data_IF_893329897866
#
_entry.id   IF_893329897866
#
_cell.length_a   1.000
_cell.length_b   1.000
_cell.length_c   1.000
_cell.angle_alpha   90.00
_cell.angle_beta   90.00
_cell.angle_gamma   90.00
#
_symmetry.space_group_name_H-M   'P 1'
#
loop_
_entity.id
_entity.type
_entity.pdbx_description
1 polymer ?
#
# COMPACT_ATOMS: atom_id res chain seq x y z
N UNK A 1 2.44 -15.61 -15.68
CA UNK A 1 3.64 -14.37 -15.23
C UNK A 1 3.76 -14.02 -14.04
N UNK A 2 4.56 -14.08 -13.11
CA UNK A 2 4.38 -13.89 -11.74
C UNK A 2 4.64 -12.40 -11.31
N UNK A 3 4.38 -12.09 -10.13
CA UNK A 3 5.44 -10.93 -9.04
C UNK A 3 6.72 -10.84 -9.88
N UNK A 4 7.43 -9.50 -10.06
CA UNK A 4 8.69 -9.84 -10.10
C UNK A 4 9.44 -10.44 -9.14
N UNK A 5 11.09 -10.43 -9.24
CA UNK A 5 11.71 -11.25 -8.21
C UNK A 5 12.01 -9.91 -6.96
N UNK A 6 11.73 -10.88 -5.43
CA UNK A 6 11.63 -9.95 -4.75
C UNK A 6 12.73 -9.34 -4.45
N UNK A 7 13.72 -8.41 -4.49
CA UNK A 7 14.92 -7.80 -3.70
C UNK A 7 15.15 -8.57 -2.33
N UNK A 8 16.89 -8.73 -2.51
CA UNK A 8 16.63 -9.26 -0.97
C UNK A 8 16.74 -7.91 0.56
N UNK A 9 15.86 -8.60 0.86
CA UNK A 9 15.37 -7.14 2.35
C UNK A 9 15.77 -8.18 3.23
N UNK A 10 16.68 -7.30 4.15
CA UNK A 10 17.39 -7.84 5.50
C UNK A 10 15.81 -7.87 6.58
N UNK A 11 16.37 -8.48 7.75
CA UNK A 11 15.23 -8.66 8.75
C UNK A 11 14.42 -7.56 9.38
N UNK A 12 15.63 -6.47 9.33
CA UNK A 12 15.73 -4.92 9.83
C UNK A 12 14.93 -3.96 8.48
N UNK A 13 14.67 -4.16 7.28
CA UNK A 13 14.00 -3.68 6.37
C UNK A 13 12.67 -4.09 6.31
N UNK A 14 12.65 -5.66 6.43
CA UNK A 14 11.15 -6.01 6.08
C UNK A 14 10.23 -5.77 7.82
N UNK A 15 10.73 -5.57 8.66
CA UNK A 15 10.61 -4.75 10.31
C UNK A 15 9.53 -3.43 9.71
N UNK A 16 10.84 -2.82 8.95
CA UNK A 16 10.27 -1.36 8.81
C UNK A 16 9.29 -1.25 7.58
N UNK A 17 8.96 -2.35 6.53
CA UNK A 17 7.92 -2.07 5.67
C UNK A 17 6.92 -2.32 6.68
N UNK A 18 7.20 -3.33 7.35
CA UNK A 18 5.76 -3.70 8.31
C UNK A 18 5.41 -2.55 9.14
N UNK A 19 6.21 -2.27 9.33
CA UNK A 19 5.67 -0.59 10.16
C UNK A 19 5.24 0.42 9.65
N UNK A 20 5.60 0.62 8.04
CA UNK A 20 5.31 1.79 7.00
C UNK A 20 3.83 1.14 6.63
N UNK A 21 3.64 -0.35 6.61
CA UNK A 21 2.15 -0.95 6.06
C UNK A 21 1.23 -0.67 7.16
N UNK A 22 1.36 -0.61 8.26
CA UNK A 22 1.16 -0.44 9.86
C UNK A 22 0.26 1.05 9.98
N UNK A 23 0.69 1.99 8.69
CA UNK A 23 1.00 3.25 8.82
C UNK A 23 1.49 4.39 9.37
N UNK A 24 2.44 3.69 10.57
CA UNK A 24 3.60 4.48 11.12
C UNK A 24 4.13 5.70 10.77
N UNK A 25 4.18 7.00 11.55
CA UNK A 25 4.60 8.01 10.48
C UNK A 25 6.48 7.65 10.77
N UNK A 26 7.26 8.64 10.26
CA UNK A 26 8.48 8.04 10.62
C UNK A 26 8.61 8.84 11.64
N UNK A 27 8.22 9.31 12.86
CA UNK A 27 8.57 9.53 14.16
C UNK A 27 7.97 8.41 14.74
N UNK A 28 7.12 8.18 14.85
CA UNK A 28 6.48 6.58 15.28
C UNK A 28 7.43 5.32 14.95
N UNK A 29 7.93 5.33 13.80
CA UNK A 29 8.84 4.45 14.20
C UNK A 29 10.04 4.68 14.61
N UNK A 30 10.75 6.03 14.84
CA UNK A 30 11.76 5.94 15.15
C UNK A 30 11.39 5.90 16.88
N UNK A 31 10.71 5.51 17.85
CA UNK A 31 10.61 5.29 18.63
C UNK A 31 9.84 3.71 18.94
N UNK A 32 9.78 3.05 17.90
CA UNK A 32 9.93 1.79 17.57
C UNK A 32 10.52 0.90 18.63
N UNK A 33 10.08 -0.21 18.86
CA UNK A 33 11.00 -1.27 19.68
C UNK A 33 12.11 -1.76 18.45
N UNK A 34 13.88 -1.20 18.51
CA UNK A 34 13.91 -2.01 17.83
C UNK A 34 14.28 -1.75 15.91
N UNK A 35 14.12 0.32 16.09
CA UNK A 35 14.41 1.05 15.23
C UNK A 35 15.20 2.11 15.33
N UNK A 36 15.58 2.61 14.56
CA UNK A 36 16.66 3.62 14.32
C UNK A 36 15.89 5.12 15.64
N UNK A 37 17.13 5.68 16.42
CA UNK A 37 16.48 6.52 17.49
C UNK A 37 16.42 7.70 16.92
N UNK A 38 16.17 7.89 16.15
CA UNK A 38 15.63 9.12 15.12
C UNK A 38 14.93 9.47 14.26
N UNK A 39 14.27 10.38 13.74
CA UNK A 39 13.25 10.57 13.28
C UNK A 39 13.88 10.99 11.68
N UNK A 40 14.84 11.60 11.74
CA UNK A 40 15.53 12.04 10.30
C UNK A 40 16.41 10.57 10.07
N UNK A 41 16.69 9.66 10.50
CA UNK A 41 17.28 8.27 10.04
C UNK A 41 15.83 7.50 9.64
N UNK A 42 15.11 7.72 10.70
CA UNK A 42 13.84 6.79 10.22
C UNK A 42 13.53 7.42 8.55
N UNK A 43 13.22 8.63 8.53
CA UNK A 43 12.99 8.54 6.74
C UNK A 43 14.03 8.51 5.96
N UNK A 44 14.99 8.83 6.04
CA UNK A 44 16.38 8.41 5.15
C UNK A 44 16.34 6.39 4.92
N UNK A 45 15.91 6.17 5.96
CA UNK A 45 15.76 4.62 5.95
C UNK A 45 14.36 3.95 5.03
N UNK A 46 13.26 4.84 5.15
CA UNK A 46 12.28 4.25 4.66
C UNK A 46 12.40 5.03 3.12
N UNK A 47 13.43 6.28 2.43
CA UNK A 47 13.50 6.67 1.66
C UNK A 47 14.92 5.43 0.87
N UNK A 48 15.57 4.74 1.72
CA UNK A 48 16.20 4.16 0.97
C UNK A 48 15.14 2.33 0.54
N UNK A 49 14.34 1.93 1.22
CA UNK A 49 13.31 1.23 0.76
C UNK A 49 12.65 1.65 -0.46
N UNK A 50 11.92 2.32 -1.01
CA UNK A 50 11.51 2.99 -1.91
C UNK A 50 12.52 3.16 -3.47
N UNK A 51 13.51 3.43 -3.00
CA UNK A 51 14.63 3.69 -3.94
C UNK A 51 14.89 1.62 -4.29
N UNK A 52 15.03 0.80 -3.19
CA UNK A 52 15.61 -0.20 -3.02
C UNK A 52 14.06 -1.63 -4.09
N UNK A 53 13.17 -1.09 -3.56
CA UNK A 53 11.80 -1.83 -4.16
C UNK A 53 11.13 -0.84 -5.27
N UNK A 54 11.79 -0.14 -5.75
CA UNK A 54 11.17 0.76 -7.11
C UNK A 54 9.77 1.64 -6.65
N UNK A 55 9.54 1.69 -5.34
CA UNK A 55 8.26 2.26 -4.92
C UNK A 55 8.75 3.65 -4.96
N UNK A 56 7.10 4.39 -4.44
CA UNK A 56 7.53 6.09 -4.51
C UNK A 56 6.80 6.64 -3.13
N UNK A 57 5.94 5.83 -2.61
CA UNK A 57 5.58 6.30 -1.45
C UNK A 57 4.85 5.83 -0.80
N UNK A 58 4.71 6.01 0.57
CA UNK A 58 4.37 4.63 1.59
C UNK A 58 2.99 3.84 1.53
N UNK A 59 2.13 4.11 0.39
CA UNK A 59 1.02 3.57 0.18
C UNK A 59 1.36 2.41 -0.73
N UNK A 60 2.37 2.70 -1.79
CA UNK A 60 2.52 1.83 -3.04
C UNK A 60 3.71 0.78 -1.99
N UNK A 61 4.50 1.36 -1.34
CA UNK A 61 5.22 0.39 -0.54
C UNK A 61 4.43 -0.51 0.40
N UNK A 62 3.38 -0.50 0.77
CA UNK A 62 2.47 -1.08 1.59
C UNK A 62 1.47 -1.86 0.68
N UNK A 63 1.13 -1.48 -0.80
CA UNK A 63 0.66 -2.56 -1.80
C UNK A 63 1.67 -3.43 -2.27
N UNK A 64 3.17 -3.11 -2.60
CA UNK A 64 3.66 -3.65 -3.16
C UNK A 64 4.34 -5.30 -1.90
N UNK A 65 4.59 -4.43 -0.44
CA UNK A 65 4.90 -5.52 0.42
C UNK A 65 3.89 -6.22 0.69
N UNK A 66 2.67 -6.13 0.30
CA UNK A 66 0.94 -7.22 0.33
C UNK A 66 1.26 -8.32 -0.42
N UNK A 67 1.45 -7.39 -2.29
CA UNK A 67 1.58 -8.25 -3.45
C UNK A 67 2.45 -9.58 -3.02
N UNK A 68 4.15 -9.12 -2.51
CA UNK A 68 5.06 -10.10 -2.17
C UNK A 68 4.85 -11.27 -1.16
N UNK A 69 3.57 -11.05 -0.30
CA UNK A 69 3.18 -11.97 1.03
C UNK A 69 4.06 -11.39 2.29
N UNK A 70 4.72 -9.94 2.21
CA UNK A 70 5.74 -9.48 3.13
C UNK A 70 4.56 -9.30 4.45
N UNK A 71 3.62 -8.55 3.74
CA UNK A 71 2.51 -8.11 4.72
C UNK A 71 1.24 -8.75 4.03
N UNK A 72 0.86 -9.70 4.81
CA UNK A 72 -0.43 -11.03 4.57
C UNK A 72 -1.72 -10.52 5.41
N UNK A 73 -1.70 -9.31 6.74
CA UNK A 73 -3.12 -9.26 7.07
C UNK A 73 -2.81 -7.67 7.38
N UNK A 74 -4.32 -7.50 7.18
CA UNK A 74 -4.35 -5.74 7.97
C UNK A 74 -3.87 -5.73 9.39
N UNK A 75 -3.70 -4.82 10.05
CA UNK A 75 -3.87 -3.96 11.48
C UNK A 75 -4.39 -4.29 12.02
N UNK A 76 -5.84 -3.48 11.73
CA UNK A 76 -7.36 -4.30 12.81
C UNK A 76 -8.25 -5.28 11.69
N UNK A 77 -8.53 -5.83 12.19
CA UNK A 77 -9.39 -6.63 11.57
C UNK A 77 -10.80 -6.06 10.59
N UNK A 78 -10.51 -5.79 9.55
CA UNK A 78 -12.30 -5.08 8.43
C UNK A 78 -12.91 -5.94 7.50
N UNK A 79 -14.15 -5.58 7.67
CA UNK A 79 -15.51 -6.12 6.68
C UNK A 79 -14.83 -6.43 5.51
N UNK A 80 -14.14 -4.97 4.88
CA UNK A 80 -13.35 -5.01 3.27
C UNK A 80 -13.32 -6.42 2.96
N UNK A 81 -12.24 -7.77 4.25
CA UNK A 81 -12.10 -8.48 3.57
C UNK A 81 -13.13 -10.14 3.92
N UNK A 82 -14.12 -9.68 4.10
CA UNK A 82 -14.88 -10.81 4.31
C UNK A 82 -16.29 -10.42 3.55
N UNK A 83 -16.41 -8.63 2.33
CA UNK A 83 -17.24 -8.58 1.97
C UNK A 83 -17.25 -7.39 0.96
N UNK A 84 -16.69 -7.73 -0.06
CA UNK A 84 -15.87 -6.91 -1.42
C UNK A 84 -16.30 -6.05 -1.53
N UNK A 85 -15.97 -4.88 -0.58
CA UNK A 85 -16.82 -3.41 -0.72
C UNK A 85 -16.68 -2.93 -2.49
N UNK A 86 -17.88 -2.30 -2.77
CA UNK A 86 -18.45 -1.77 -4.20
C UNK A 86 -18.07 0.13 -3.63
N UNK A 87 -16.51 -0.26 -4.36
CA UNK A 87 -15.97 1.21 -4.27
C UNK A 87 -16.32 2.60 -5.67
N UNK A 88 -16.95 3.51 -4.72
CA UNK A 88 -17.24 3.99 -6.05
C UNK A 88 -15.83 4.33 -6.97
N UNK A 89 -16.57 4.59 -8.32
CA UNK A 89 -15.32 4.79 -9.29
C UNK A 89 -14.49 5.39 -8.57
N UNK A 90 -14.43 6.97 -8.75
CA UNK A 90 -13.39 7.72 -7.80
C UNK A 90 -12.48 7.48 -7.08
N UNK A 91 -13.19 7.22 -5.39
CA UNK A 91 -12.68 6.48 -4.67
C UNK A 91 -11.83 4.87 -5.27
N UNK A 92 -12.31 3.68 -6.06
CA UNK A 92 -11.21 2.82 -6.66
C UNK A 92 -9.95 3.61 -7.31
N UNK A 93 -10.19 4.69 -8.10
CA UNK A 93 -9.05 5.63 -8.67
C UNK A 93 -7.93 5.97 -7.99
N UNK A 94 -8.32 6.29 -6.57
CA UNK A 94 -7.58 7.26 -5.75
C UNK A 94 -6.78 5.82 -5.25
N UNK A 95 -7.63 4.78 -4.29
CA UNK A 95 -7.05 3.27 -4.24
C UNK A 95 -5.85 3.26 -5.03
N UNK A 96 -6.23 2.90 -6.21
CA UNK A 96 -5.21 2.09 -7.36
C UNK A 96 -4.20 3.28 -7.51
N UNK A 97 -4.27 4.61 -7.58
CA UNK A 97 -3.41 5.59 -7.78
C UNK A 97 -2.23 5.87 -6.90
N UNK A 98 -2.71 5.37 -5.44
CA UNK A 98 -1.52 5.52 -4.22
C UNK A 98 -0.97 4.38 -4.16
N UNK A 99 -1.62 2.99 -4.83
CA UNK A 99 -1.00 1.77 -4.98
C UNK A 99 0.07 1.89 -6.14
N UNK A 100 0.13 2.60 -7.10
CA UNK A 100 0.84 2.37 -8.17
C UNK A 100 1.72 3.97 -7.99
N UNK A 101 1.93 4.44 -6.72
CA UNK A 101 2.43 5.46 -6.47
C UNK A 101 2.43 6.77 -6.78
N UNK A 102 1.20 7.41 -7.23
CA UNK A 102 0.62 8.91 -7.31
C UNK A 102 0.81 9.27 -5.85
N UNK A 103 1.52 10.55 -5.63
CA UNK A 103 0.64 11.19 -4.51
C UNK A 103 -0.45 11.89 -4.26
N UNK A 104 -0.86 12.35 -3.44
CA UNK A 104 -2.65 13.29 -3.01
C UNK A 104 -2.41 14.26 -4.24
N UNK A 105 -1.45 15.07 -3.80
CA UNK A 105 -1.12 16.29 -4.89
C UNK A 105 -1.29 15.89 -6.36
N UNK A 106 -0.77 15.08 -6.57
CA UNK A 106 -1.02 14.40 -8.21
C UNK A 106 -2.14 14.04 -8.72
N UNK A 107 -2.72 13.35 -7.91
CA UNK A 107 -3.99 12.82 -8.28
C UNK A 107 -5.50 13.94 -8.17
N UNK A 108 -5.15 15.03 -7.31
CA UNK A 108 -5.65 16.20 -6.65
C UNK A 108 -5.94 16.89 -8.26
N UNK A 109 -4.46 17.15 -8.27
CA UNK A 109 -4.10 17.81 -10.08
C UNK A 109 -4.82 17.05 -11.51
N UNK A 110 -4.66 15.78 -11.33
CA UNK A 110 -5.52 15.07 -12.78
C UNK A 110 -6.69 14.90 -12.62
N UNK A 111 -7.41 15.27 -11.03
CA UNK A 111 -9.24 14.72 -11.18
C UNK A 111 -9.49 16.61 -11.53
N UNK A 112 -8.73 17.31 -11.72
CA UNK A 112 -9.02 18.54 -11.67
C UNK A 112 -10.25 19.39 -10.24
N UNK A 113 -9.67 18.54 -8.89
CA UNK A 113 -10.51 19.07 -7.84
C UNK A 113 -9.80 20.04 -6.88
N UNK A 114 -10.69 20.56 -5.65
CA UNK A 114 -9.79 21.18 -4.80
C UNK A 114 -9.13 20.18 -3.42
N UNK A 115 -7.91 20.41 -3.15
CA UNK A 115 -7.59 19.45 -2.06
C UNK A 115 -8.46 19.40 -1.01
N UNK A 116 -9.42 20.15 -0.71
CA UNK A 116 -10.80 20.12 0.52
C UNK A 116 -11.52 18.70 0.13
N UNK A 117 -11.83 18.93 -1.61
CA UNK A 117 -12.78 17.77 -1.96
C UNK A 117 -11.87 16.63 -1.75
N UNK A 118 -10.77 16.42 -2.49
CA UNK A 118 -10.30 15.16 -2.31
C UNK A 118 -9.49 15.01 -0.05
N UNK A 119 -9.63 15.72 0.27
CA UNK A 119 -9.80 15.45 2.27
C UNK A 119 -10.98 14.15 2.22
N UNK A 120 -12.50 14.82 1.28
CA UNK A 120 -13.15 14.40 1.84
C UNK A 120 -13.32 12.82 0.89
N UNK A 121 -13.08 12.93 -0.28
CA UNK A 121 -12.63 11.74 -1.08
C UNK A 121 -12.08 10.49 0.11
N UNK A 122 -11.01 11.01 0.35
CA UNK A 122 -9.82 9.94 1.41
C UNK A 122 -10.48 9.83 2.64
N UNK A 123 -11.30 10.79 3.25
CA UNK A 123 -12.10 9.70 4.71
C UNK A 123 -13.41 9.04 4.25
N UNK A 124 -13.84 9.35 2.92
CA UNK A 124 -15.10 8.39 2.30
C UNK A 124 -14.51 7.12 2.17
N UNK A 125 -13.15 7.11 1.32
CA UNK A 125 -12.61 5.59 1.00
C UNK A 125 -12.09 5.33 2.67
N UNK A 126 -11.30 5.91 3.54
CA UNK A 126 -10.93 5.16 5.00
C UNK A 126 -12.47 4.63 5.51
N UNK A 127 -13.45 4.85 5.30
CA UNK A 127 -14.98 4.47 5.78
C UNK A 127 -14.73 3.35 5.30
N UNK A 128 -14.77 3.34 3.88
CA UNK A 128 -14.87 1.96 2.80
C UNK A 128 -14.61 0.98 3.30
N UNK A 129 -12.87 1.06 3.36
CA UNK A 129 -12.26 -0.09 3.83
C UNK A 129 -12.06 -0.38 5.02
N UNK A 130 -12.16 0.92 6.12
CA UNK A 130 -12.40 0.01 7.64
C UNK A 130 -10.84 0.81 7.66
N UNK A 131 -10.45 1.70 7.51
CA UNK A 131 -8.78 1.76 7.51
C UNK A 131 -8.62 3.30 8.33
N UNK A 132 -7.15 3.74 8.83
CA UNK A 132 -7.23 5.19 9.38
C UNK A 132 -6.10 5.67 8.50
N UNK A 133 -5.48 5.18 7.38
CA UNK A 133 -4.02 5.81 6.79
C UNK A 133 -3.99 4.81 5.58
N UNK A 134 -3.44 6.35 4.63
CA UNK A 134 -3.17 5.46 3.33
C UNK A 134 -2.31 4.07 3.08
N UNK A 135 -1.30 3.78 3.93
CA UNK A 135 -0.73 2.94 3.46
C UNK A 135 -1.31 1.17 4.10
N UNK A 136 -2.10 1.55 5.39
CA UNK A 136 -3.19 0.43 5.13
C UNK A 136 -4.22 0.37 4.31
N UNK A 137 -4.78 1.39 3.67
CA UNK A 137 -5.89 1.41 2.46
C UNK A 137 -5.07 0.41 1.27
N UNK A 138 -3.64 0.43 1.09
CA UNK A 138 -2.92 0.00 0.09
C UNK A 138 -2.79 -1.02 0.51
N UNK A 139 -2.59 -1.76 1.51
CA UNK A 139 -3.23 -3.40 2.13
C UNK A 139 -3.78 -4.33 1.74
N UNK A 140 -5.07 -3.10 2.40
CA UNK A 140 -6.55 -3.93 2.78
C UNK A 140 -6.80 -3.94 0.82
N UNK A 141 -6.63 -2.74 -0.08
CA UNK A 141 -7.09 -2.68 -0.93
C UNK A 141 -6.23 -3.72 -1.88
N UNK A 142 -5.46 -4.42 -1.50
CA UNK A 142 -4.65 -5.54 -2.36
C UNK A 142 -5.23 -7.02 -1.94
N UNK A 143 -5.48 -6.97 -0.61
CA UNK A 143 -6.20 -8.22 0.10
C UNK A 143 -7.43 -8.04 -0.44
N UNK A 144 -8.10 -7.19 -0.93
CA UNK A 144 -9.43 -7.23 -0.90
C UNK A 144 -9.72 -7.29 -2.49
N UNK A 145 -8.59 -7.37 -3.07
CA UNK A 145 -8.57 -7.94 -4.90
C UNK A 145 -9.33 -6.08 -5.34
N UNK A 146 -9.21 -5.17 -4.82
CA UNK A 146 -9.41 -4.05 -5.31
C UNK A 146 -8.81 -3.39 -6.22
N UNK A 147 -6.98 -3.72 -5.89
CA UNK A 147 -5.79 -3.24 -6.31
C UNK A 147 -5.51 -4.58 -7.46
N UNK A 148 -5.15 -4.61 -8.88
CA UNK A 148 -4.64 -5.28 -9.36
C UNK A 148 -3.24 -4.88 -9.22
N UNK A 149 -2.35 -6.46 -9.18
CA UNK A 149 -1.24 -6.50 -9.33
C UNK A 149 -0.50 -5.35 -10.80
N UNK A 150 -0.80 -4.80 -11.92
CA UNK A 150 -0.52 -4.11 -12.21
C UNK A 150 -1.11 -3.01 -12.11
N UNK A 151 -1.78 -2.57 -11.13
CA UNK A 151 -2.14 -1.39 -10.31
C UNK A 151 -0.99 -0.88 -9.89
N UNK A 152 0.17 -1.76 -9.31
CA UNK A 152 1.06 -1.92 -8.15
C UNK A 152 2.48 -1.77 -8.93
N UNK A 153 2.92 -2.54 -10.25
CA UNK A 153 4.05 -2.77 -11.25
C UNK A 153 2.96 -2.51 -12.36
N UNK A 154 3.18 -1.64 -13.40
CA UNK A 154 2.95 -2.06 -14.90
C UNK A 154 3.05 -3.20 -15.78
N UNK A 155 4.28 -3.81 -15.49
CA UNK A 155 4.93 -4.93 -15.82
C UNK A 155 4.46 -6.46 -15.21
N UNK A 156 3.69 -6.03 -13.70
CA UNK A 156 2.63 -7.47 -12.99
C UNK A 156 1.95 -7.65 -14.29
N UNK A 157 0.86 -8.73 -13.97
CA UNK A 157 -0.12 -9.75 -14.46
C UNK A 157 -1.48 -8.41 -14.10
N UNK A 158 -2.14 -8.26 -14.51
CA UNK A 158 -3.52 -7.48 -14.71
C UNK A 158 -4.51 -7.78 -13.99
N UNK A 159 -4.09 -8.68 -12.90
CA UNK A 159 -5.26 -9.61 -11.93
C UNK A 159 -5.09 -9.34 -10.58
N UNK A 160 -5.68 -9.61 -9.65
CA UNK A 160 -5.72 -9.29 -8.25
C UNK A 160 -4.68 -10.38 -8.25
N UNK A 161 -4.59 -10.28 -5.88
CA UNK A 161 -3.40 -11.24 -5.76
C UNK A 161 -3.64 -12.49 -5.76
N UNK A 162 -5.71 -12.95 -5.24
CA UNK A 162 -5.99 -13.93 -4.90
C UNK A 162 -5.84 -14.71 -6.33
N UNK A 163 -6.27 -14.11 -7.23
CA UNK A 163 -6.24 -14.99 -8.25
C UNK A 163 -4.99 -15.39 -8.95
N UNK A 164 -3.97 -14.43 -8.72
CA UNK A 164 -2.39 -15.24 -8.93
C UNK A 164 -1.84 -16.30 -8.11
N UNK A 165 -2.36 -16.52 -7.10
CA UNK A 165 -1.89 -17.82 -6.29
C UNK A 165 -2.85 -18.99 -6.94
N UNK A 166 -3.77 -18.81 -7.19
CA UNK A 166 -5.13 -19.89 -7.92
C UNK A 166 -3.86 -20.87 -8.86
N UNK A 167 -3.36 -19.90 -9.43
CA UNK A 167 -3.16 -19.92 -11.00
C UNK A 167 -1.69 -20.74 -11.20
N UNK A 168 -0.89 -20.73 -9.79
CA UNK A 168 0.18 -21.18 -9.52
C UNK A 168 0.69 -22.83 -9.34
N UNK A 169 -0.98 -23.15 -8.58
CA UNK A 169 -1.04 -24.45 -8.19
C UNK A 169 -1.10 -25.18 -9.49
N UNK A 170 -1.15 -25.18 -10.71
CA UNK A 170 -1.31 -26.53 -11.97
C UNK A 170 -0.08 -26.48 -12.43
N UNK A 171 1.21 -26.65 -12.06
CA UNK A 171 2.06 -26.72 -13.04
C UNK A 171 3.15 -27.75 -12.23
#
# INVERSE_FOLDING_TARGET
>A
MTVGPLPELSEAERQLITLVAQGNSASQIAIAPGSSKDTEAAREAIQALFAKTGTRTAPHLAAWATAHRIVTEPVRPTGALSVKPQLPPRLAQILRGWSGGRTTPELTADFGISPTTMRSYIKTLFTYLGVDSQPQAGVVGVLAGLVRLSDIDPSWPAEPLAAAVGSGAAR
#
